data_IF_123607567334
#
_entry.id   IF_123607567334
#
_cell.length_a   1.000
_cell.length_b   1.000
_cell.length_c   1.000
_cell.angle_alpha   90.00
_cell.angle_beta   90.00
_cell.angle_gamma   90.00
#
_symmetry.space_group_name_H-M   'P 1'
#
loop_
_entity.id
_entity.type
_entity.pdbx_description
1 polymer ?
#
# COMPACT_ATOMS: atom_id res chain seq x y z
N UNK A 1 -4.18 31.36 -0.90
CA UNK A 1 -2.88 31.01 -0.66
C UNK A 1 -3.22 30.28 0.36
N UNK A 2 -3.29 28.40 0.34
CA UNK A 2 -3.13 27.75 1.89
C UNK A 2 -1.47 27.63 2.58
N UNK A 3 -1.06 27.94 3.42
CA UNK A 3 -0.09 27.71 4.56
C UNK A 3 0.53 26.53 3.90
N UNK A 4 1.54 26.44 3.87
CA UNK A 4 2.21 24.94 3.92
C UNK A 4 2.35 23.87 4.96
N UNK A 5 1.90 24.72 6.01
CA UNK A 5 1.72 24.08 7.55
C UNK A 5 0.21 23.74 8.03
N UNK A 6 -0.77 24.00 6.81
CA UNK A 6 -2.24 23.43 7.41
C UNK A 6 -2.35 22.24 7.54
N UNK A 7 -2.41 21.65 8.80
CA UNK A 7 -2.36 19.66 9.73
C UNK A 7 -3.61 19.72 8.57
N UNK A 8 -4.88 20.16 8.35
CA UNK A 8 -6.05 19.41 7.82
C UNK A 8 -6.14 19.51 6.32
N UNK A 9 -4.91 19.72 6.10
CA UNK A 9 -4.83 19.57 5.06
C UNK A 9 -3.51 18.07 4.17
N UNK A 10 -3.34 18.05 5.62
CA UNK A 10 -2.39 16.15 5.64
C UNK A 10 -3.29 15.34 5.59
N UNK A 11 -3.73 14.90 4.13
CA UNK A 11 -4.34 13.41 3.54
C UNK A 11 -4.21 12.39 5.07
N UNK A 12 -5.45 11.49 5.30
CA UNK A 12 -5.97 10.91 6.69
C UNK A 12 -4.43 10.05 6.46
N UNK A 13 -3.98 9.35 7.80
CA UNK A 13 -2.91 8.65 7.81
C UNK A 13 -3.66 7.69 7.57
N UNK A 14 -3.25 6.64 6.07
CA UNK A 14 -3.05 5.37 5.40
C UNK A 14 -3.52 4.66 6.48
N UNK A 15 -5.11 3.91 7.01
CA UNK A 15 -5.00 3.16 7.50
C UNK A 15 -5.07 1.45 7.52
N UNK A 16 -4.93 0.65 8.41
CA UNK A 16 -4.34 -1.15 8.15
C UNK A 16 -5.17 -1.20 7.14
N UNK A 17 -5.15 -1.19 5.79
CA UNK A 17 -5.56 -1.92 4.92
C UNK A 17 -5.99 -3.54 4.71
N UNK A 18 -7.39 -3.80 4.53
CA UNK A 18 -7.65 -5.56 4.98
C UNK A 18 -7.77 -5.93 3.38
N UNK A 19 -7.97 -7.08 3.10
CA UNK A 19 -7.72 -8.06 1.76
C UNK A 19 -8.53 -9.54 2.52
N UNK A 20 -9.52 -9.97 2.13
CA UNK A 20 -10.45 -10.66 2.15
C UNK A 20 -10.59 -11.03 3.84
N UNK A 21 -10.52 -10.22 4.82
CA UNK A 21 -10.53 -10.21 5.93
C UNK A 21 -8.87 -10.34 6.74
N UNK A 22 -7.98 -10.33 6.04
CA UNK A 22 -6.48 -10.31 6.91
C UNK A 22 -6.05 -9.18 6.55
N UNK A 23 -5.36 -8.49 7.21
CA UNK A 23 -4.09 -7.31 7.59
C UNK A 23 -2.88 -7.45 6.58
N UNK A 24 -2.96 -6.07 5.53
CA UNK A 24 -1.86 -6.11 4.96
C UNK A 24 -0.80 -5.37 5.87
N UNK A 25 -0.28 -5.08 5.59
CA UNK A 25 1.73 -4.71 6.04
C UNK A 25 2.23 -4.13 5.13
N UNK A 26 2.44 -2.80 5.05
CA UNK A 26 3.17 -2.11 4.28
C UNK A 26 4.88 -2.89 4.44
N UNK A 27 5.32 -3.34 3.34
CA UNK A 27 7.00 -3.29 3.44
C UNK A 27 7.64 -2.33 2.29
N UNK A 28 9.13 -2.65 2.38
CA UNK A 28 9.63 -2.13 1.39
C UNK A 28 10.02 -2.82 0.00
N UNK A 29 9.37 -3.05 -0.72
CA UNK A 29 10.01 -3.89 -2.03
C UNK A 29 11.45 -3.75 -3.04
N UNK A 30 12.23 -4.17 -3.22
CA UNK A 30 13.91 -3.85 -3.18
C UNK A 30 13.10 -4.77 -4.83
N UNK A 31 13.13 -4.34 -5.78
CA UNK A 31 13.23 -4.80 -7.17
C UNK A 31 14.20 -5.54 -7.44
N UNK A 32 14.01 -6.57 -7.50
CA UNK A 32 14.98 -8.13 -8.21
C UNK A 32 15.44 -7.56 -9.34
N UNK A 33 14.86 -7.24 -10.11
CA UNK A 33 14.21 -7.06 -11.92
C UNK A 33 15.15 -5.81 -12.68
N UNK A 34 15.20 -5.83 -13.76
CA UNK A 34 15.52 -4.01 -14.10
C UNK A 34 14.15 -3.95 -15.08
N UNK A 35 13.45 -2.67 -14.33
CA UNK A 35 12.67 -2.54 -14.56
C UNK A 35 11.52 -2.09 -13.47
N UNK A 36 11.46 -2.61 -11.99
CA UNK A 36 11.25 -2.85 -10.91
C UNK A 36 12.16 -2.13 -9.80
N UNK A 37 11.23 -0.56 -10.03
CA UNK A 37 11.66 0.04 -9.22
C UNK A 37 11.56 -0.31 -7.43
N UNK A 38 11.88 0.20 -6.47
CA UNK A 38 12.01 0.58 -4.93
C UNK A 38 10.58 0.99 -4.56
N UNK A 39 9.75 0.21 -3.89
CA UNK A 39 8.24 1.10 -3.92
C UNK A 39 7.86 0.40 -2.47
N UNK A 40 6.49 0.57 -2.04
CA UNK A 40 6.18 -0.03 -0.56
C UNK A 40 4.94 -0.96 -1.18
N UNK A 41 5.68 -2.38 -0.86
CA UNK A 41 4.28 -3.39 -1.20
C UNK A 41 3.46 -3.66 -0.46
N UNK A 42 2.47 -4.04 -0.47
CA UNK A 42 1.46 -4.93 0.57
C UNK A 42 2.59 -6.30 0.70
N UNK A 43 1.72 -6.70 2.01
CA UNK A 43 2.73 -8.04 2.67
C UNK A 43 1.01 -8.78 3.59
N UNK A 44 0.37 -9.71 3.08
CA UNK A 44 -0.14 -10.70 3.97
C UNK A 44 0.63 -10.81 5.81
N UNK A 45 0.00 -11.11 6.45
CA UNK A 45 0.74 -11.54 7.89
C UNK A 45 1.31 -12.65 7.65
N UNK A 46 0.84 -13.48 6.78
CA UNK A 46 1.88 -14.36 6.18
C UNK A 46 3.44 -14.68 5.84
N UNK A 47 3.71 -13.30 5.63
CA UNK A 47 4.73 -12.75 5.10
C UNK A 47 4.46 -13.01 3.26
N UNK A 48 3.49 -13.40 2.42
CA UNK A 48 3.58 -13.25 1.56
C UNK A 48 3.33 -11.89 0.89
N UNK A 49 3.88 -11.56 -0.39
CA UNK A 49 3.52 -10.15 -1.26
C UNK A 49 2.32 -10.43 -1.60
N UNK A 50 1.45 -9.55 -1.62
CA UNK A 50 0.54 -9.05 -2.62
C UNK A 50 1.10 -8.72 -4.18
N UNK A 51 0.48 -9.61 -4.75
CA UNK A 51 1.05 -9.21 -6.22
C UNK A 51 -0.42 -9.53 -7.07
N UNK A 52 0.21 -8.85 -8.68
CA UNK A 52 -1.08 -8.64 -9.54
C UNK A 52 0.05 -9.33 -10.84
N UNK A 53 -0.41 -10.04 -11.59
CA UNK A 53 -0.31 -10.56 -12.69
C UNK A 53 1.03 -10.76 -12.75
N UNK A 54 1.68 -11.34 -11.39
CA UNK A 54 3.07 -11.54 -11.26
C UNK A 54 4.12 -10.57 -10.40
N UNK A 55 3.60 -9.42 -10.43
CA UNK A 55 4.07 -8.17 -9.84
C UNK A 55 3.65 -7.97 -8.58
N UNK A 56 4.30 -7.20 -7.67
CA UNK A 56 4.02 -7.05 -6.33
C UNK A 56 2.86 -5.44 -6.01
N UNK A 57 2.10 -5.74 -6.08
CA UNK A 57 1.20 -4.86 -5.73
C UNK A 57 1.47 -3.47 -4.86
N UNK A 58 1.84 -2.07 -5.28
CA UNK A 58 1.92 -0.86 -4.40
C UNK A 58 0.92 -0.89 -3.31
N UNK A 59 1.69 -1.00 -2.36
CA UNK A 59 0.26 -0.49 -1.03
C UNK A 59 -0.73 0.94 -1.23
N UNK A 60 0.05 1.47 -1.42
CA UNK A 60 -1.06 2.86 -2.20
C UNK A 60 -2.20 2.21 -2.86
N UNK A 61 -1.73 1.41 -3.66
CA UNK A 61 -2.97 0.79 -5.22
C UNK A 61 -3.76 -0.49 -4.49
N UNK A 62 -3.05 -0.47 -3.47
CA UNK A 62 -4.18 -1.77 -2.97
C UNK A 62 -5.49 -1.23 -2.14
N UNK A 63 -6.42 -1.75 -3.22
CA UNK A 63 -7.91 -1.49 -2.75
C UNK A 63 -8.53 -2.19 -1.44
N UNK A 64 -8.29 -1.64 -0.45
CA UNK A 64 -8.93 -2.63 0.69
C UNK A 64 -10.40 -3.05 0.73
N UNK A 65 -10.59 -4.38 1.34
CA UNK A 65 -12.43 -4.86 1.39
C UNK A 65 -13.44 -3.97 2.05
N UNK A 66 -12.89 -2.98 2.80
CA UNK A 66 -13.88 -1.88 3.35
C UNK A 66 -14.19 -0.57 1.99
N UNK A 67 -13.99 -0.82 1.38
CA UNK A 67 -13.99 0.30 -0.34
C UNK A 67 -15.33 -0.61 -1.16
N UNK A 68 -16.39 -1.38 -0.31
CA UNK A 68 -16.98 -1.08 -1.05
C UNK A 68 -18.20 0.51 -1.19
N UNK A 69 -18.49 0.99 -1.99
CA UNK A 69 -19.07 2.22 -1.70
C UNK A 69 -20.51 2.66 -1.04
#
# INVERSE_FOLDING_TARGET
MGSKNNPAARGTAGGVKKIGGKPIKPVKYIGKYVGHGNYIAGQTEAGQLIESDGVPTPYSDIIPDSAEA
#
